data_IF_587466943706
#
_entry.id   IF_587466943706
#
_cell.length_a   1.000
_cell.length_b   1.000
_cell.length_c   1.000
_cell.angle_alpha   90.00
_cell.angle_beta   90.00
_cell.angle_gamma   90.00
#
_symmetry.space_group_name_H-M   'P 1'
#
loop_
_entity.id
_entity.type
_entity.pdbx_description
1 polymer ?
#
# COMPACT_ATOMS: atom_id res chain seq x y z
N UNK A 1 -3.98 15.25 9.15
CA UNK A 1 -5.17 14.81 9.18
C UNK A 1 -6.27 15.72 8.83
N UNK A 2 -6.23 16.86 9.46
CA UNK A 2 -7.62 17.77 8.62
C UNK A 2 -6.90 18.50 7.75
N UNK A 3 -6.00 18.76 6.83
CA UNK A 3 -5.21 19.33 5.79
C UNK A 3 -6.24 18.02 4.82
N UNK A 4 -6.39 16.76 4.91
CA UNK A 4 -6.80 15.68 4.09
C UNK A 4 -8.49 15.88 4.22
N UNK A 5 -8.70 16.02 5.23
CA UNK A 5 -10.29 16.41 5.53
C UNK A 5 -10.69 17.46 4.48
N UNK A 6 -9.95 18.35 4.50
CA UNK A 6 -10.31 19.76 3.76
C UNK A 6 -10.44 19.33 2.31
N UNK A 7 -9.61 18.53 1.53
CA UNK A 7 -9.67 18.35 0.15
C UNK A 7 -10.35 17.09 -0.15
N UNK A 8 -10.95 16.63 1.14
CA UNK A 8 -12.20 15.64 0.55
C UNK A 8 -13.30 15.70 0.30
N UNK A 9 -13.85 15.16 -1.04
CA UNK A 9 -15.39 15.65 -1.46
C UNK A 9 -15.89 14.37 -0.85
N UNK A 10 -16.03 13.31 0.07
CA UNK A 10 -16.72 12.30 0.47
C UNK A 10 -16.03 11.90 2.10
N UNK A 11 -16.77 11.89 3.05
CA UNK A 11 -16.67 11.68 4.32
C UNK A 11 -15.35 10.25 4.61
N UNK A 12 -14.84 10.01 5.05
CA UNK A 12 -14.02 9.59 5.81
C UNK A 12 -13.94 9.31 7.55
N UNK A 13 -13.66 7.79 7.81
CA UNK A 13 -13.66 7.45 9.07
C UNK A 13 -11.98 7.92 9.69
N UNK A 14 -11.46 8.41 10.80
CA UNK A 14 -10.12 8.71 10.91
C UNK A 14 -10.30 8.53 12.07
N UNK A 15 -9.44 7.11 12.59
CA UNK A 15 -9.16 6.87 13.77
C UNK A 15 -7.39 6.86 13.65
N UNK A 16 -7.00 7.76 13.14
CA UNK A 16 -5.58 8.09 14.03
C UNK A 16 -5.20 8.12 15.18
N UNK A 17 -4.23 7.62 16.11
CA UNK A 17 -4.63 7.50 17.70
C UNK A 17 -5.76 6.65 18.41
N UNK A 18 -6.56 6.47 17.95
CA UNK A 18 -7.97 6.37 18.31
C UNK A 18 -8.28 4.90 18.44
N UNK A 19 -7.19 3.32 18.20
CA UNK A 19 -7.04 2.03 17.95
C UNK A 19 -6.15 1.93 18.46
N UNK A 20 -5.93 0.68 19.12
CA UNK A 20 -4.71 -0.21 19.77
C UNK A 20 -4.50 -0.92 18.02
N UNK A 21 -3.16 -1.64 18.40
CA UNK A 21 -2.66 -3.04 16.76
C UNK A 21 -3.25 -4.00 16.81
N UNK A 22 -4.06 -4.45 17.51
CA UNK A 22 -4.91 -5.88 17.39
C UNK A 22 -6.19 -5.40 16.87
N UNK A 23 -6.48 -3.95 16.80
CA UNK A 23 -7.71 -3.33 16.14
C UNK A 23 -7.61 -3.29 14.99
N UNK A 24 -6.41 -2.71 15.15
CA UNK A 24 -5.62 -1.67 13.39
C UNK A 24 -5.63 -3.25 12.79
N UNK A 25 -5.14 -4.56 13.12
CA UNK A 25 -4.88 -5.46 12.08
C UNK A 25 -5.88 -6.24 12.07
N UNK A 26 -7.41 -6.15 13.14
CA UNK A 26 -8.33 -6.53 12.70
C UNK A 26 -9.39 -5.88 11.40
N UNK A 27 -9.25 -4.49 11.55
CA UNK A 27 -9.33 -3.45 10.96
C UNK A 27 -8.94 -4.00 9.30
N UNK A 28 -7.92 -4.47 8.55
CA UNK A 28 -6.84 -4.65 7.77
C UNK A 28 -7.19 -5.67 7.08
N UNK A 29 -8.03 -7.23 8.42
CA UNK A 29 -7.97 -8.18 7.75
C UNK A 29 -9.50 -8.25 7.03
N UNK A 30 -10.06 -7.07 7.51
CA UNK A 30 -11.88 -6.55 6.53
C UNK A 30 -11.98 -5.83 5.52
N UNK A 31 -10.64 -5.10 5.28
CA UNK A 31 -10.35 -4.32 4.37
C UNK A 31 -10.52 -5.70 3.01
N UNK A 32 -10.88 -4.81 2.27
CA UNK A 32 -10.75 -5.42 0.54
C UNK A 32 -9.43 -4.87 0.07
N UNK A 33 -8.61 -3.60 0.11
CA UNK A 33 -7.73 -3.52 -0.12
C UNK A 33 -6.55 -2.74 1.04
N UNK A 34 -6.04 -2.67 1.47
CA UNK A 34 -4.86 -1.87 1.69
C UNK A 34 -3.86 -0.68 0.73
N UNK A 35 -3.87 0.54 1.31
CA UNK A 35 -2.76 1.44 0.47
C UNK A 35 -1.78 2.40 1.66
N UNK A 36 -0.75 1.45 1.80
CA UNK A 36 0.12 2.07 2.82
C UNK A 36 1.55 2.38 2.23
N UNK A 37 2.61 2.80 3.07
CA UNK A 37 3.99 2.76 3.57
C UNK A 37 4.60 1.25 3.15
N UNK A 38 6.04 1.43 4.06
CA UNK A 38 6.76 0.60 4.38
C UNK A 38 6.95 1.01 5.80
N UNK A 39 5.80 0.52 6.21
CA UNK A 39 5.66 0.52 7.89
C UNK A 39 4.59 -0.28 8.15
N UNK A 40 4.79 -0.58 9.25
CA UNK A 40 3.82 -2.19 10.31
C UNK A 40 2.37 -2.00 9.36
N UNK A 41 1.55 -1.46 9.31
CA UNK A 41 0.31 -1.99 8.51
C UNK A 41 0.64 -2.63 7.50
N UNK A 42 1.82 -2.62 6.43
CA UNK A 42 1.90 -3.08 5.55
C UNK A 42 2.10 -5.38 6.12
N UNK A 43 3.16 -4.77 6.87
CA UNK A 43 3.28 -6.27 7.69
C UNK A 43 2.06 -6.97 8.19
N UNK A 44 1.10 -5.98 8.56
CA UNK A 44 -0.05 -6.89 9.29
C UNK A 44 -0.68 -7.35 8.11
N UNK A 45 -0.70 -6.51 6.73
CA UNK A 45 -1.68 -7.00 5.80
C UNK A 45 -1.14 -8.46 5.23
N UNK A 46 0.36 -8.50 5.10
CA UNK A 46 0.93 -9.82 4.80
C UNK A 46 0.22 -10.79 5.73
N UNK A 47 0.28 -10.69 7.07
CA UNK A 47 -0.46 -11.62 7.83
C UNK A 47 -1.68 -11.73 8.10
N UNK A 48 -2.60 -10.98 7.89
CA UNK A 48 -4.21 -11.16 6.93
C UNK A 48 -4.54 -11.88 5.68
N UNK A 49 -3.45 -11.90 5.30
CA UNK A 49 -3.73 -12.40 3.78
C UNK A 49 -4.39 -10.66 2.93
N UNK A 50 -4.65 -9.71 3.49
CA UNK A 50 -5.17 -8.61 2.46
C UNK A 50 -4.44 -7.71 1.61
N UNK A 51 -5.36 -7.85 0.39
CA UNK A 51 -4.89 -7.06 -0.51
C UNK A 51 -4.06 -5.73 -0.54
N UNK A 52 -2.58 -5.56 -0.21
CA UNK A 52 -1.82 -4.06 -0.65
C UNK A 52 -1.76 -3.50 -1.54
N UNK A 53 -1.89 -2.00 -1.75
CA UNK A 53 -0.81 -1.38 -2.59
C UNK A 53 0.30 -0.78 -1.79
N UNK A 54 1.68 -0.85 -1.93
CA UNK A 54 2.73 0.04 -0.64
C UNK A 54 3.45 0.73 -1.51
N UNK A 55 3.71 1.76 -0.82
CA UNK A 55 4.10 2.84 -1.43
C UNK A 55 5.64 3.28 -0.94
N UNK A 56 6.55 3.17 -2.38
CA UNK A 56 7.98 2.93 -1.50
C UNK A 56 8.69 4.35 -2.19
N UNK A 57 9.18 4.94 -1.65
CA UNK A 57 10.16 6.32 -1.67
C UNK A 57 11.71 5.63 -1.74
N UNK A 58 12.35 6.56 -0.81
CA UNK A 58 13.64 6.04 -1.12
C UNK A 58 14.05 4.65 -0.48
N UNK A 59 13.05 4.34 0.62
CA UNK A 59 13.24 2.78 1.05
C UNK A 59 13.77 1.64 -0.27
N UNK A 60 14.82 0.96 -0.36
CA UNK A 60 15.05 0.03 -1.38
C UNK A 60 13.91 -1.34 -1.07
N UNK A 61 12.71 -1.24 -1.79
CA UNK A 61 11.70 -2.69 -1.42
C UNK A 61 12.36 -3.86 -1.47
N UNK A 62 13.80 -4.29 -2.25
CA UNK A 62 14.29 -5.31 -1.50
C UNK A 62 14.10 -6.03 -0.22
N UNK A 63 14.44 -5.27 0.75
CA UNK A 63 14.41 -5.80 1.87
C UNK A 63 13.29 -5.62 2.39
N UNK A 64 11.98 -5.18 2.49
CA UNK A 64 10.78 -4.57 2.93
C UNK A 64 9.39 -4.87 2.65
N UNK A 65 9.48 -5.25 0.86
CA UNK A 65 8.23 -5.25 0.49
C UNK A 65 7.49 -6.55 0.92
N UNK A 66 6.46 -6.57 0.84
CA UNK A 66 5.25 -8.02 1.10
C UNK A 66 5.59 -9.36 0.51
N UNK A 67 5.76 -10.32 1.06
CA UNK A 67 6.11 -11.79 1.08
C UNK A 67 4.81 -12.49 0.82
N UNK A 68 4.51 -13.19 -0.05
CA UNK A 68 3.75 -13.93 0.28
C UNK A 68 2.13 -13.91 0.71
N UNK A 69 1.66 -12.43 -0.12
CA UNK A 69 0.61 -11.89 -0.24
C UNK A 69 -0.22 -11.27 -1.47
N UNK A 70 -1.09 -10.87 -1.57
CA UNK A 70 -1.65 -10.23 -2.88
C UNK A 70 -1.00 -8.75 -2.68
N UNK A 71 0.18 -7.95 -3.16
CA UNK A 71 0.43 -6.91 -3.52
C UNK A 71 0.83 -6.05 -4.09
N UNK A 72 1.07 -4.86 -4.75
CA UNK A 72 1.64 -3.96 -5.96
C UNK A 72 2.19 -3.08 -5.53
N UNK A 73 3.67 -3.21 -5.50
CA UNK A 73 4.98 -2.09 -5.13
C UNK A 73 4.70 -1.13 -6.22
N UNK A 74 4.51 0.16 -5.35
CA UNK A 74 4.58 1.26 -6.30
C UNK A 74 6.13 1.82 -6.17
N UNK A 75 6.70 2.79 -6.79
CA UNK A 75 7.51 3.58 -6.76
C UNK A 75 7.71 4.69 -8.16
N UNK A 76 8.22 5.50 -8.06
CA UNK A 76 8.36 6.91 -8.67
C UNK A 76 9.17 6.43 -9.70
N UNK A 77 8.23 6.89 -10.98
CA UNK A 77 8.74 7.09 -12.72
C UNK A 77 8.80 5.42 -12.79
N UNK A 78 7.79 4.59 -12.42
CA UNK A 78 7.46 3.19 -13.16
C UNK A 78 6.23 3.15 -13.70
N UNK A 79 6.39 2.84 -14.91
CA UNK A 79 4.91 2.73 -15.42
C UNK A 79 3.90 1.89 -15.40
N UNK A 80 4.43 0.80 -14.13
CA UNK A 80 3.71 -0.27 -13.79
C UNK A 80 4.31 -1.06 -12.44
N UNK A 81 3.48 -1.77 -11.58
CA UNK A 81 3.70 -2.16 -10.45
C UNK A 81 5.50 -2.82 -10.46
N UNK A 82 6.07 -2.45 -9.26
CA UNK A 82 7.73 -2.71 -9.54
C UNK A 82 7.64 -4.47 -8.91
N UNK A 83 7.91 -5.61 -10.14
CA UNK A 83 7.91 -7.16 -9.88
C UNK A 83 9.57 -7.18 -9.53
N UNK A 84 10.37 -6.57 -9.66
CA UNK A 84 11.78 -7.30 -9.15
C UNK A 84 12.82 -6.09 -8.82
N UNK A 85 13.45 -6.39 -7.52
CA UNK A 85 14.16 -5.61 -6.86
C UNK A 85 15.62 -5.84 -6.68
N UNK A 86 16.66 -4.69 -6.99
CA UNK A 86 17.84 -4.77 -7.22
C UNK A 86 18.90 -4.49 -5.63
N UNK A 87 19.11 -5.07 -5.24
CA UNK A 87 20.22 -4.53 -4.19
C UNK A 87 20.73 -3.27 -4.26
N UNK A 88 21.12 -2.85 -5.25
CA UNK A 88 22.10 -1.57 -5.87
C UNK A 88 20.83 -0.44 -6.20
N UNK A 89 19.57 -0.81 -6.23
CA UNK A 89 19.13 0.55 -6.62
C UNK A 89 18.83 1.76 -5.53
N UNK A 90 19.18 2.67 -6.51
CA UNK A 90 19.22 4.31 -6.32
C UNK A 90 17.80 4.45 -5.52
N UNK A 91 17.76 5.32 -4.41
CA UNK A 91 16.85 5.95 -3.71
C UNK A 91 15.81 6.59 -4.85
N UNK A 92 14.91 6.20 -4.59
CA UNK A 92 13.24 6.95 -5.61
C UNK A 92 12.64 7.72 -4.48
N UNK A 93 12.75 9.24 -4.63
CA UNK A 93 11.95 9.95 -4.13
C UNK A 93 10.50 9.73 -3.66
N UNK A 94 9.98 9.90 -3.26
CA UNK A 94 8.26 9.74 -2.66
C UNK A 94 7.04 10.67 -3.71
N UNK A 95 7.69 11.88 -4.00
CA UNK A 95 6.80 12.70 -4.25
C UNK A 95 6.70 12.90 -5.89
N UNK A 96 7.80 11.34 -6.79
CA UNK A 96 7.85 11.05 -8.00
C UNK A 96 6.61 10.04 -8.38
N UNK A 97 5.83 9.51 -6.97
CA UNK A 97 4.86 8.56 -6.81
C UNK A 97 3.61 9.37 -7.37
N UNK A 98 3.22 9.27 -8.47
CA UNK A 98 1.82 9.89 -8.97
C UNK A 98 0.39 10.06 -8.42
N UNK A 99 -0.43 10.24 -8.09
CA UNK A 99 -1.65 9.84 -7.92
C UNK A 99 -2.47 9.00 -8.56
N UNK A 100 -2.07 8.86 -9.68
CA UNK A 100 -2.68 8.09 -10.75
C UNK A 100 -2.18 6.70 -11.28
N UNK A 101 -0.76 6.32 -11.08
CA UNK A 101 0.03 5.41 -10.55
C UNK A 101 -0.48 4.60 -8.98
N UNK A 102 -0.88 5.40 -7.63
CA UNK A 102 -1.60 4.62 -6.71
C UNK A 102 -2.86 4.32 -7.00
N UNK A 103 -3.72 5.12 -7.82
CA UNK A 103 -5.08 4.95 -8.27
C UNK A 103 -5.29 3.57 -9.04
N UNK A 104 -4.43 3.40 -10.02
CA UNK A 104 -4.21 2.46 -11.08
C UNK A 104 -3.99 1.05 -10.63
N UNK A 105 -3.29 1.36 -9.41
CA UNK A 105 -2.82 -0.43 -8.93
C UNK A 105 -3.84 -0.46 -7.76
N UNK A 106 -4.58 0.42 -7.20
CA UNK A 106 -5.58 -0.09 -6.89
C UNK A 106 -6.90 -0.06 -7.27
N UNK A 107 -7.03 0.04 -8.57
CA UNK A 107 -7.91 -0.49 -9.86
C UNK A 107 -7.89 -1.82 -9.97
N UNK A 108 -6.53 -2.23 -10.55
CA UNK A 108 -5.98 -3.12 -10.95
C UNK A 108 -6.29 -4.37 -10.26
N UNK A 109 -6.06 -3.93 -8.77
CA UNK A 109 -5.87 -4.93 -7.55
C UNK A 109 -7.52 -5.31 -7.38
N UNK A 110 -8.50 -4.73 -6.97
CA UNK A 110 -9.79 -4.77 -7.03
C UNK A 110 -10.56 -5.24 -8.00
N UNK A 111 -9.70 -5.35 -9.19
CA UNK A 111 -10.62 -5.76 -10.04
C UNK A 111 -10.19 -7.42 -10.53
N UNK A 112 -9.03 -7.93 -9.98
CA UNK A 112 -8.74 -9.15 -9.62
C UNK A 112 -9.69 -10.07 -9.22
N UNK A 113 -10.11 -11.41 -9.69
CA UNK A 113 -11.37 -12.16 -9.18
C UNK A 113 -10.52 -13.00 -7.94
N UNK A 114 -11.46 -12.70 -6.74
CA UNK A 114 -10.86 -13.26 -5.29
C UNK A 114 -10.32 -14.50 -5.27
N UNK A 115 -9.58 -14.67 -5.82
CA UNK A 115 -8.37 -16.42 -5.36
C UNK A 115 -7.23 -16.34 -6.56
N UNK A 116 -6.86 -15.44 -7.13
CA UNK A 116 -5.70 -15.38 -7.75
C UNK A 116 -4.37 -14.70 -6.69
N UNK A 117 -3.55 -15.57 -6.62
CA UNK A 117 -2.44 -15.22 -6.15
C UNK A 117 -1.20 -14.76 -7.16
N UNK A 118 -1.43 -13.82 -7.34
CA UNK A 118 -0.03 -13.15 -8.40
C UNK A 118 1.45 -13.57 -7.42
#
# INVERSE_FOLDING_TARGET
IAEIQAHCRRAFVDLSGKIDLLTLAGIIKRARALTTVDSAPMHLAVATQTPQVVLFGPTNPLHWAPRFSPALVVQGNQAAPVTEFSPKQKPIPMNQISTEQVIDAMKALLSAPSGVSV
#
